data_IF_371467204505
#
_entry.id   IF_371467204505
#
_cell.length_a   1.000
_cell.length_b   1.000
_cell.length_c   1.000
_cell.angle_alpha   90.00
_cell.angle_beta   90.00
_cell.angle_gamma   90.00
#
_symmetry.space_group_name_H-M   'P 1'
#
loop_
_entity.id
_entity.type
_entity.pdbx_description
1 polymer ?
#
# COMPACT_ATOMS: atom_id res chain seq x y z
N UNK A 1 0.86 10.53 1.06
CA UNK A 1 1.66 9.49 1.17
C UNK A 1 2.60 10.16 2.72
N UNK A 2 2.74 9.53 4.00
CA UNK A 2 3.33 9.39 4.67
C UNK A 2 4.72 8.88 4.97
N UNK A 3 5.60 8.85 4.73
CA UNK A 3 7.30 8.27 5.61
C UNK A 3 7.76 8.29 6.82
N UNK A 4 7.99 7.28 7.55
CA UNK A 4 8.40 7.44 8.75
C UNK A 4 9.81 7.01 8.94
N UNK A 5 10.69 7.14 10.25
CA UNK A 5 11.86 6.59 10.09
C UNK A 5 11.85 6.07 11.65
N UNK A 6 11.73 4.43 11.39
CA UNK A 6 11.91 4.29 13.02
C UNK A 6 13.50 4.41 14.16
N UNK A 7 13.34 3.98 15.34
CA UNK A 7 13.84 4.86 16.24
C UNK A 7 15.26 4.26 15.83
N UNK A 8 16.17 4.72 16.01
CA UNK A 8 17.77 4.37 15.91
C UNK A 8 17.59 4.09 13.54
N UNK A 9 17.33 4.47 13.21
CA UNK A 9 17.47 4.39 11.63
C UNK A 9 16.83 5.73 11.47
N UNK A 10 17.78 6.18 9.76
CA UNK A 10 17.77 7.46 9.45
C UNK A 10 17.90 8.95 10.54
N UNK A 11 16.91 9.16 10.67
CA UNK A 11 17.30 10.82 11.13
C UNK A 11 16.49 10.93 12.68
N UNK A 12 16.01 9.69 12.77
CA UNK A 12 15.62 8.93 14.24
C UNK A 12 16.48 8.53 15.34
N UNK A 13 16.79 9.14 16.13
CA UNK A 13 17.23 9.00 17.68
C UNK A 13 16.95 7.66 18.48
N UNK A 14 17.57 7.39 19.32
CA UNK A 14 17.38 5.92 19.95
C UNK A 14 17.84 4.69 19.73
N UNK A 15 17.21 3.88 20.39
CA UNK A 15 17.74 2.21 19.80
C UNK A 15 16.55 1.82 18.95
N UNK A 16 17.48 0.95 17.76
CA UNK A 16 15.97 0.09 17.12
C UNK A 16 15.95 -1.22 17.97
N UNK A 17 14.58 -1.19 18.34
CA UNK A 17 14.24 -2.48 19.40
C UNK A 17 12.31 -2.41 18.50
N UNK A 18 12.48 -3.84 18.71
CA UNK A 18 10.92 -4.25 18.05
C UNK A 18 10.01 -3.45 19.12
N UNK A 19 9.84 -3.20 20.53
CA UNK A 19 8.76 -1.69 20.74
C UNK A 19 9.01 -0.62 20.54
N UNK A 20 10.33 -0.26 19.99
CA UNK A 20 10.28 1.00 19.65
C UNK A 20 9.63 1.07 18.24
N UNK A 21 10.04 0.00 17.42
CA UNK A 21 9.50 0.39 16.32
C UNK A 21 7.65 -0.06 16.42
N UNK A 22 7.20 -0.17 16.82
CA UNK A 22 5.61 -0.38 17.05
C UNK A 22 5.26 1.04 17.79
N UNK A 23 6.08 1.60 18.42
CA UNK A 23 5.65 2.70 19.16
C UNK A 23 6.03 3.79 17.75
N UNK A 24 7.09 3.89 16.86
CA UNK A 24 7.50 5.09 15.96
C UNK A 24 5.68 4.57 15.29
N UNK A 25 4.99 3.76 14.73
CA UNK A 25 4.67 3.55 13.66
C UNK A 25 3.05 4.19 14.37
N UNK A 26 3.27 3.67 15.93
CA UNK A 26 1.91 4.61 16.72
C UNK A 26 1.50 5.76 16.86
N UNK A 27 2.95 6.15 16.63
CA UNK A 27 3.01 7.96 16.62
C UNK A 27 2.78 8.59 15.50
N UNK A 28 2.95 7.77 14.20
CA UNK A 28 2.50 8.62 12.75
C UNK A 28 1.36 7.92 12.26
N UNK A 29 0.55 7.11 13.39
CA UNK A 29 -0.79 6.90 12.85
C UNK A 29 -1.57 8.37 13.72
N UNK A 30 -0.94 8.15 15.11
CA UNK A 30 -1.92 9.31 15.83
C UNK A 30 -1.81 10.81 15.24
N UNK A 31 -0.52 10.84 14.90
CA UNK A 31 -0.12 12.47 14.21
C UNK A 31 -1.21 12.35 13.15
N UNK A 32 -1.46 11.21 12.27
CA UNK A 32 -2.55 11.58 11.11
C UNK A 32 -3.79 11.58 11.42
N UNK A 33 -4.18 10.98 12.76
CA UNK A 33 -5.63 10.83 13.23
C UNK A 33 -5.89 12.65 13.83
N UNK A 34 -4.52 13.11 14.94
CA UNK A 34 -4.59 14.00 15.63
C UNK A 34 -4.79 15.33 14.21
N UNK A 35 -3.82 15.41 13.90
CA UNK A 35 -3.56 16.85 12.87
C UNK A 35 -4.28 16.78 11.76
N UNK A 36 -4.55 15.69 11.28
CA UNK A 36 -4.88 15.21 9.69
C UNK A 36 -6.46 14.81 9.93
N UNK A 37 -6.90 14.78 10.98
CA UNK A 37 -8.49 14.11 10.70
C UNK A 37 -8.67 12.77 9.82
N UNK A 38 -7.46 11.89 9.84
CA UNK A 38 -7.35 10.61 8.90
C UNK A 38 -8.19 9.87 9.60
N UNK A 39 -9.31 9.10 8.69
CA UNK A 39 -9.73 7.72 9.72
C UNK A 39 -9.23 6.51 9.06
N UNK A 40 -9.84 5.25 10.22
CA UNK A 40 -8.83 3.81 9.91
C UNK A 40 -9.69 3.60 8.80
N UNK A 41 -10.28 4.30 8.11
CA UNK A 41 -11.02 3.19 6.90
C UNK A 41 -10.50 4.57 5.70
N UNK A 42 -9.62 5.62 5.95
CA UNK A 42 -9.14 6.22 4.52
C UNK A 42 -7.44 5.25 4.65
N UNK A 43 -6.95 4.22 5.09
CA UNK A 43 -5.31 4.10 5.38
C UNK A 43 -5.29 2.64 5.30
N UNK A 44 -4.00 3.16 4.20
CA UNK A 44 -3.58 1.60 3.47
C UNK A 44 -2.25 1.69 4.50
N UNK A 45 -2.04 0.58 4.92
CA UNK A 45 -0.11 0.09 5.51
C UNK A 45 0.52 -0.37 4.57
N UNK A 46 1.54 0.10 4.44
CA UNK A 46 2.30 -0.41 3.96
C UNK A 46 3.59 -0.68 4.58
N UNK A 47 4.47 -2.42 4.14
CA UNK A 47 5.24 -3.01 4.90
C UNK A 47 6.18 -3.55 4.42
N UNK A 48 7.59 -3.34 4.56
CA UNK A 48 8.71 -3.87 3.26
C UNK A 48 9.44 -4.64 4.36
N UNK A 49 9.85 -6.25 4.03
CA UNK A 49 10.70 -6.51 5.01
C UNK A 49 10.35 -6.52 6.28
N UNK A 50 11.53 -6.61 6.82
CA UNK A 50 11.08 -6.00 8.56
C UNK A 50 10.09 -5.44 9.13
N UNK A 51 9.90 -4.32 8.40
CA UNK A 51 8.27 -3.24 8.54
C UNK A 51 7.47 -4.34 8.30
N UNK A 52 6.86 -5.24 7.68
CA UNK A 52 5.95 -5.88 8.13
C UNK A 52 5.60 -5.89 9.25
N UNK A 53 6.48 -6.12 10.25
CA UNK A 53 6.42 -6.66 11.91
C UNK A 53 5.45 -5.32 12.49
N UNK A 54 5.92 -4.19 12.30
CA UNK A 54 5.25 -3.08 12.93
C UNK A 54 4.04 -2.99 12.33
N UNK A 55 4.17 -2.95 10.79
CA UNK A 55 2.52 -2.68 9.64
C UNK A 55 1.76 -4.04 10.10
N UNK A 56 1.85 -5.18 10.50
CA UNK A 56 0.91 -6.19 10.97
C UNK A 56 0.71 -5.97 13.07
N UNK A 57 1.51 -5.69 13.17
CA UNK A 57 1.21 -5.18 14.74
C UNK A 57 0.11 -4.07 14.89
N UNK A 58 0.50 -2.84 13.94
CA UNK A 58 -0.29 -2.26 13.98
C UNK A 58 -2.15 -1.85 13.40
N UNK A 59 -2.14 -3.31 12.62
CA UNK A 59 -3.00 -3.38 11.61
C UNK A 59 -3.83 -4.43 12.46
N UNK A 60 -3.42 -5.36 13.34
CA UNK A 60 -4.55 -6.22 13.83
C UNK A 60 -5.00 -5.21 15.06
N UNK A 61 -4.85 -4.29 15.42
CA UNK A 61 -5.30 -3.19 16.16
C UNK A 61 -6.77 -2.54 15.78
N UNK A 62 -6.26 -2.33 13.91
CA UNK A 62 -7.35 -1.51 13.38
C UNK A 62 -8.34 -1.93 12.61
N UNK A 63 -9.75 -2.12 13.72
CA UNK A 63 -10.97 -2.89 12.56
C UNK A 63 -10.87 -2.44 11.56
N UNK A 64 -11.37 -1.20 11.18
CA UNK A 64 -11.79 -0.76 9.86
C UNK A 64 -10.75 -0.10 9.27
N UNK A 65 -9.20 -0.91 9.42
CA UNK A 65 -8.52 -0.36 8.02
C UNK A 65 -8.77 -0.80 6.86
N UNK A 66 -8.35 0.08 6.15
CA UNK A 66 -8.97 -0.02 4.51
C UNK A 66 -8.12 -1.47 3.88
N UNK A 67 -6.98 -1.14 4.09
CA UNK A 67 -5.69 -2.29 3.39
C UNK A 67 -4.60 -2.30 4.11
N UNK A 68 -4.06 -3.67 3.90
CA UNK A 68 -2.78 -3.74 4.31
C UNK A 68 -1.86 -4.39 2.80
N UNK A 69 -0.78 -3.62 2.31
CA UNK A 69 0.22 -4.01 1.16
C UNK A 69 1.61 -5.17 2.59
N UNK A 70 2.09 -6.08 1.90
CA UNK A 70 2.87 -6.51 2.52
C UNK A 70 3.90 -7.04 1.52
N UNK A 71 5.26 -5.92 1.42
CA UNK A 71 6.27 -6.41 0.17
C UNK A 71 7.68 -6.87 0.97
N UNK A 72 7.80 -8.17 0.51
CA UNK A 72 8.58 -9.33 0.72
C UNK A 72 8.79 -9.34 2.60
N UNK A 73 7.48 -9.67 2.85
CA UNK A 73 7.23 -9.41 4.77
C UNK A 73 8.27 -10.76 4.77
N UNK A 74 8.77 -10.66 6.43
CA UNK A 74 8.80 -11.75 7.15
C UNK A 74 7.86 -12.16 8.20
N UNK A 75 7.93 -14.09 8.07
CA UNK A 75 7.24 -14.48 8.91
C UNK A 75 7.14 -14.28 10.54
N UNK A 76 8.40 -14.37 11.09
CA UNK A 76 9.14 -13.30 12.47
C UNK A 76 10.41 -13.16 12.26
N UNK A 77 11.28 -12.68 12.78
CA UNK A 77 12.52 -12.50 12.84
C UNK A 77 13.34 -14.21 12.89
N UNK A 78 13.33 -14.96 13.83
CA UNK A 78 14.01 -16.17 14.23
C UNK A 78 13.58 -17.34 12.62
N UNK A 79 12.40 -16.59 11.67
CA UNK A 79 12.11 -17.90 10.63
C UNK A 79 13.37 -17.07 9.82
N UNK A 80 13.70 -16.10 9.70
CA UNK A 80 14.47 -15.36 8.60
C UNK A 80 15.66 -16.41 8.51
N UNK A 81 15.96 -16.17 10.15
CA UNK A 81 17.98 -16.93 9.65
C UNK A 81 17.43 -17.79 10.06
N UNK A 82 15.94 -18.73 10.49
CA UNK A 82 16.53 -20.56 10.45
C UNK A 82 15.12 -20.88 10.16
N UNK A 83 14.91 -22.01 9.68
CA UNK A 83 13.92 -22.47 9.00
C UNK A 83 13.14 -23.32 10.13
N UNK A 84 12.68 -23.18 10.99
CA UNK A 84 11.89 -23.33 12.34
C UNK A 84 10.72 -23.22 11.83
N UNK A 85 10.00 -24.37 12.36
CA UNK A 85 8.69 -24.68 12.53
C UNK A 85 7.78 -23.74 13.17
N UNK A 86 8.55 -23.57 14.99
CA UNK A 86 7.78 -23.49 16.11
C UNK A 86 8.58 -21.96 16.13
N UNK A 87 7.26 -21.18 17.11
CA UNK A 87 7.37 -19.60 17.51
C UNK A 87 8.31 -19.95 18.72
N UNK A 88 9.19 -18.81 18.82
CA UNK A 88 9.37 -19.07 20.17
C UNK A 88 9.03 -17.51 21.47
N UNK A 89 9.43 -17.93 22.54
CA UNK A 89 9.24 -16.47 23.06
C UNK A 89 10.42 -15.42 22.89
N UNK A 90 10.77 -15.41 23.13
CA UNK A 90 12.09 -14.49 22.53
C UNK A 90 12.45 -13.78 20.88
N UNK A 91 11.39 -14.69 20.29
CA UNK A 91 11.13 -14.27 18.60
C UNK A 91 10.57 -13.21 18.89
N UNK A 92 10.79 -12.18 17.64
CA UNK A 92 10.43 -10.62 17.17
C UNK A 92 10.35 -10.40 15.80
N UNK A 93 8.75 -9.99 16.06
CA UNK A 93 7.87 -9.87 14.87
C UNK A 93 7.20 -10.87 14.47
N UNK A 94 6.59 -11.60 15.41
CA UNK A 94 5.71 -13.00 14.80
C UNK A 94 4.41 -12.67 14.29
N UNK A 95 4.79 -12.39 13.28
CA UNK A 95 3.86 -11.82 12.34
C UNK A 95 2.83 -12.85 11.64
N UNK A 96 3.53 -13.89 12.07
CA UNK A 96 2.82 -15.28 11.73
C UNK A 96 1.48 -15.49 13.00
N UNK A 97 1.72 -15.08 13.62
CA UNK A 97 0.72 -15.14 14.79
C UNK A 97 -0.40 -13.73 14.82
N UNK A 98 0.11 -12.84 13.83
CA UNK A 98 -0.86 -11.47 14.02
C UNK A 98 -1.55 -11.40 13.40
N UNK A 99 -0.94 -11.73 12.00
CA UNK A 99 -1.49 -11.47 10.40
C UNK A 99 -3.16 -12.30 10.54
N UNK A 100 -3.56 -13.39 11.42
CA UNK A 100 -5.16 -13.99 11.55
C UNK A 100 -5.77 -13.00 12.01
N UNK A 101 -5.30 -11.93 12.68
CA UNK A 101 -5.77 -11.11 13.28
C UNK A 101 -6.51 -9.47 12.59
N UNK A 102 -6.02 -9.22 11.34
CA UNK A 102 -6.09 -8.25 10.68
C UNK A 102 -7.26 -8.79 9.97
N UNK A 103 -8.32 -7.50 10.10
CA UNK A 103 -9.81 -7.51 9.83
C UNK A 103 -9.85 -6.69 8.08
N UNK A 104 -9.03 -6.82 7.48
CA UNK A 104 -8.93 -5.95 5.93
C UNK A 104 -8.78 -6.66 4.61
N UNK A 105 -8.65 -6.02 3.48
CA UNK A 105 -8.04 -6.82 2.64
C UNK A 105 -6.13 -6.50 2.54
N UNK A 106 -5.67 -7.93 2.35
CA UNK A 106 -4.59 -7.74 2.51
C UNK A 106 -3.52 -8.39 1.01
N UNK A 107 -2.86 -7.32 0.42
CA UNK A 107 -2.09 -7.71 -0.96
C UNK A 107 -0.35 -8.39 -0.18
N UNK A 108 0.18 -9.28 -0.48
CA UNK A 108 1.06 -9.68 -0.56
C UNK A 108 2.19 -9.85 -2.05
N UNK A 109 3.54 -9.35 -1.99
CA UNK A 109 4.17 -8.93 -3.08
C UNK A 109 5.27 -9.54 -2.55
N UNK A 110 5.94 -10.89 -3.28
CA UNK A 110 7.20 -11.52 -3.21
C UNK A 110 7.94 -11.93 -4.22
N UNK A 111 9.36 -11.98 -3.90
CA UNK A 111 9.73 -12.41 -5.75
C UNK A 111 10.10 -13.88 -5.43
N UNK A 112 10.08 -14.62 -6.57
CA UNK A 112 10.08 -16.10 -6.43
C UNK A 112 11.75 -16.46 -6.26
N UNK A 113 12.75 -15.19 -6.53
CA UNK A 113 14.21 -15.96 -6.19
C UNK A 113 14.42 -14.63 -4.97
N UNK A 114 14.13 -14.73 -3.84
CA UNK A 114 14.60 -14.01 -2.63
C UNK A 114 15.27 -14.62 -1.80
N UNK A 115 16.52 -14.08 -1.76
CA UNK A 115 17.37 -15.05 -0.89
C UNK A 115 17.66 -14.65 0.65
N UNK A 116 17.12 -13.63 0.44
CA UNK A 116 17.45 -12.73 1.84
C UNK A 116 16.00 -13.13 3.06
N UNK A 117 14.86 -13.01 2.39
CA UNK A 117 13.48 -13.77 3.04
C UNK A 117 12.90 -14.67 2.17
N UNK A 118 12.91 -15.74 2.31
CA UNK A 118 12.35 -17.41 1.62
C UNK A 118 11.22 -16.41 1.07
N UNK A 119 10.81 -17.10 0.04
CA UNK A 119 9.81 -16.79 -0.82
C UNK A 119 8.36 -17.29 -0.04
N UNK A 120 8.49 -18.62 0.81
CA UNK A 120 7.73 -19.70 1.24
C UNK A 120 6.96 -18.30 2.74
N UNK A 121 7.78 -16.76 3.09
CA UNK A 121 7.59 -16.44 4.07
C UNK A 121 6.35 -15.85 3.34
N UNK A 122 6.26 -15.69 2.34
CA UNK A 122 5.02 -14.28 1.70
C UNK A 122 3.69 -15.03 1.60
N UNK A 123 3.97 -16.79 0.93
CA UNK A 123 3.39 -17.36 0.75
C UNK A 123 2.54 -17.91 1.91
N UNK A 124 3.25 -18.10 2.91
CA UNK A 124 2.54 -18.77 4.57
C UNK A 124 1.74 -17.84 4.84
N UNK A 125 2.06 -16.35 5.20
CA UNK A 125 1.41 -14.76 5.44
C UNK A 125 0.52 -15.05 4.47
N UNK A 126 0.54 -14.89 3.76
CA UNK A 126 -0.58 -14.50 2.46
C UNK A 126 -1.71 -15.86 2.75
N UNK A 127 -1.71 -17.67 2.87
CA UNK A 127 -2.42 -18.61 3.40
C UNK A 127 -3.17 -18.04 4.54
N UNK A 128 -2.55 -17.35 5.54
CA UNK A 128 -2.92 -17.17 6.94
C UNK A 128 -4.07 -16.12 7.02
N UNK A 129 -4.01 -14.97 6.19
CA UNK A 129 -4.93 -13.99 5.69
C UNK A 129 -6.44 -14.30 5.69
N UNK A 130 -7.29 -13.67 6.19
CA UNK A 130 -8.68 -13.76 6.20
C UNK A 130 -9.16 -13.55 5.21
N UNK A 131 -8.81 -12.14 4.89
CA UNK A 131 -9.55 -11.40 3.90
C UNK A 131 -8.50 -11.40 3.17
N UNK A 132 -8.00 -11.92 1.54
CA UNK A 132 -6.83 -12.46 0.86
C UNK A 132 -7.48 -11.63 0.18
N UNK A 133 -6.07 -10.61 -0.69
CA UNK A 133 -6.38 -10.29 -2.19
C UNK A 133 -5.33 -11.03 -3.15
N UNK A 134 -5.51 -11.15 -4.03
CA UNK A 134 -4.81 -11.77 -5.03
C UNK A 134 -3.50 -11.40 -5.13
N UNK A 135 -2.28 -12.29 -4.52
CA UNK A 135 -0.92 -11.89 -4.66
C UNK A 135 -0.33 -11.35 -5.64
N UNK A 136 0.79 -10.95 -5.80
CA UNK A 136 1.93 -10.95 -6.80
C UNK A 136 3.54 -11.77 -6.28
N UNK A 137 3.15 -12.81 -6.82
CA UNK A 137 4.27 -13.26 -7.19
C UNK A 137 5.45 -13.26 -8.00
N UNK A 138 6.59 -12.42 -7.87
CA UNK A 138 7.59 -11.76 -8.96
C UNK A 138 8.61 -12.90 -9.52
N UNK A 139 8.14 -13.66 -10.84
CA UNK A 139 9.17 -14.36 -10.84
C UNK A 139 10.45 -14.44 -11.18
N UNK A 140 11.76 -14.50 -11.15
CA UNK A 140 12.83 -14.28 -10.81
C UNK A 140 13.31 -12.47 -10.16
N UNK A 141 12.05 -12.39 -9.48
CA UNK A 141 12.36 -11.32 -8.38
C UNK A 141 12.98 -11.50 -7.45
N UNK A 142 14.47 -10.87 -6.61
CA UNK A 142 14.96 -11.09 -5.52
C UNK A 142 14.06 -9.94 -4.35
N UNK A 143 15.02 -9.75 -3.30
CA UNK A 143 14.52 -8.99 -2.04
C UNK A 143 14.28 -7.33 -2.51
N UNK A 144 15.00 -6.85 -3.28
CA UNK A 144 15.04 -5.28 -3.43
C UNK A 144 14.84 -4.90 -4.33
N UNK A 145 14.54 -6.02 -5.61
CA UNK A 145 14.58 -5.29 -7.13
C UNK A 145 13.10 -5.30 -7.36
N UNK A 146 11.61 -5.86 -6.81
CA UNK A 146 10.26 -6.12 -7.79
C UNK A 146 9.61 -5.01 -7.87
N UNK A 147 10.64 -4.07 -7.73
CA UNK A 147 9.70 -2.39 -8.14
C UNK A 147 9.81 -2.25 -9.63
N UNK A 148 11.09 -2.42 -9.89
CA UNK A 148 11.96 -2.47 -11.49
C UNK A 148 10.91 -3.49 -12.40
N UNK A 149 9.90 -3.83 -11.32
CA UNK A 149 9.50 -5.17 -13.11
C UNK A 149 8.20 -4.08 -13.39
N UNK A 150 7.59 -4.19 -14.43
CA UNK A 150 6.36 -3.59 -14.84
C UNK A 150 5.23 -3.87 -14.15
N UNK A 151 5.02 -5.23 -13.88
CA UNK A 151 4.37 -6.24 -12.99
C UNK A 151 3.33 -5.59 -11.67
N UNK A 152 4.56 -4.94 -10.74
CA UNK A 152 4.62 -4.72 -9.75
C UNK A 152 3.46 -3.09 -9.02
N UNK A 153 4.04 -2.66 -10.49
CA UNK A 153 2.89 -1.11 -10.41
C UNK A 153 1.50 -1.26 -10.73
N UNK A 154 1.61 -2.02 -11.48
CA UNK A 154 0.48 -2.33 -12.40
C UNK A 154 -0.62 -3.21 -11.39
N UNK A 155 -0.05 -3.78 -10.53
CA UNK A 155 -1.27 -4.68 -9.77
C UNK A 155 -0.94 -4.04 -8.28
N UNK A 156 -0.39 -3.67 -7.47
CA UNK A 156 -0.76 -2.21 -6.99
C UNK A 156 -1.09 -1.45 -6.94
N UNK A 157 -1.38 -0.66 -8.51
CA UNK A 157 -2.17 0.06 -8.74
C UNK A 157 -3.89 -0.59 -8.84
N UNK A 158 -3.65 -1.98 -9.61
CA UNK A 158 -5.37 -2.39 -9.72
C UNK A 158 -6.01 -2.40 -7.86
N UNK A 159 -5.10 -3.08 -7.18
CA UNK A 159 -5.10 -3.47 -5.87
C UNK A 159 -5.76 -2.02 -5.53
N UNK A 160 -4.85 -1.17 -5.22
CA UNK A 160 -5.57 0.55 -4.31
C UNK A 160 -6.75 1.06 -4.58
N UNK A 161 -7.12 0.56 -6.27
CA UNK A 161 -8.14 1.33 -6.93
C UNK A 161 -9.89 0.21 -6.62
N UNK A 162 -9.41 -1.31 -6.51
CA UNK A 162 -10.05 -2.08 -6.03
C UNK A 162 -10.77 -1.60 -4.71
N UNK A 163 -9.83 -1.92 -3.36
CA UNK A 163 -9.79 -0.93 -2.21
C UNK A 163 -10.67 -0.08 -2.09
N UNK A 164 -10.40 1.28 -2.84
CA UNK A 164 -11.12 2.71 -2.66
C UNK A 164 -12.68 2.66 -3.07
N UNK A 165 -12.98 1.88 -4.42
CA UNK A 165 -14.03 1.80 -4.68
C UNK A 165 -15.10 1.04 -3.79
N UNK A 166 -14.70 0.15 -2.50
CA UNK A 166 -15.47 0.01 -1.36
C UNK A 166 -16.64 -1.67 -1.80
N UNK A 167 -16.69 -2.60 -1.00
CA UNK A 167 -17.78 -3.78 -1.61
C UNK A 167 -19.44 -3.04 -1.91
N UNK A 168 -19.75 -1.65 -2.13
CA UNK A 168 -21.04 -1.28 -2.44
C UNK A 168 -21.18 -0.87 -4.21
N UNK A 169 -20.31 -1.11 -4.60
CA UNK A 169 -20.16 -0.99 -6.03
C UNK A 169 -20.48 -2.17 -6.99
N UNK A 170 -19.82 -3.08 -6.67
CA UNK A 170 -20.03 -4.97 -7.28
C UNK A 170 -21.44 -5.16 -7.27
N UNK A 171 -22.65 -4.67 -6.95
CA UNK A 171 -23.99 -5.16 -6.61
C UNK A 171 -24.68 -4.22 -7.62
N UNK A 172 -24.39 -3.40 -8.92
CA UNK A 172 -25.15 -2.69 -9.79
C UNK A 172 -25.06 -2.90 -11.07
N UNK A 173 -24.12 -4.48 -11.25
CA UNK A 173 -24.21 -4.77 -12.90
C UNK A 173 -24.72 -6.39 -12.64
N UNK A 174 -26.32 -6.56 -12.10
CA UNK A 174 -26.98 -7.39 -12.33
C UNK A 174 -28.82 -7.33 -12.67
N UNK A 175 -28.90 -6.53 -13.46
CA UNK A 175 -30.32 -6.00 -13.78
C UNK A 175 -30.33 -4.83 -14.53
N UNK A 176 -30.43 -5.08 -16.10
CA UNK A 176 -31.24 -3.86 -17.05
C UNK A 176 -30.54 -5.16 -18.32
N UNK A 177 -31.65 -5.54 -18.31
CA UNK A 177 -32.47 -6.45 -19.59
C UNK A 177 -33.14 -5.99 -20.27
N UNK A 178 -32.42 -5.08 -21.42
CA UNK A 178 -33.63 -5.00 -22.62
C UNK A 178 -34.76 -4.57 -22.44
N UNK A 179 -34.65 -2.94 -22.95
CA UNK A 179 -36.03 -1.98 -24.01
C UNK A 179 -35.50 -1.32 -24.46
N UNK A 180 -35.05 -1.53 -25.89
CA UNK A 180 -34.72 -0.74 -26.78
C UNK A 180 -35.93 -0.61 -27.65
N UNK A 181 -36.53 0.85 -27.99
CA UNK A 181 -37.70 1.21 -28.76
C UNK A 181 -37.17 2.51 -29.04
N UNK A 182 -36.89 2.85 -30.28
CA UNK A 182 -37.07 3.66 -31.39
C UNK A 182 -37.07 5.34 -31.49
N UNK A 183 -36.37 6.24 -31.54
CA UNK A 183 -36.83 7.03 -32.02
C UNK A 183 -37.56 7.93 -32.87
N UNK A 184 -37.88 9.38 -33.20
CA UNK A 184 -37.28 10.01 -33.83
C UNK A 184 -37.37 11.24 -33.59
N UNK A 185 -35.70 12.22 -34.12
CA UNK A 185 -35.56 13.42 -34.64
C UNK A 185 -36.62 14.62 -34.52
N UNK A 186 -35.09 15.61 -34.30
CA UNK A 186 -35.64 16.96 -35.24
C UNK A 186 -33.91 18.20 -35.27
N UNK A 187 -34.11 18.56 -36.58
CA UNK A 187 -32.90 19.44 -36.99
C UNK A 187 -32.96 21.15 -36.58
N UNK A 188 -31.81 21.15 -36.78
CA UNK A 188 -30.85 22.82 -37.32
C UNK A 188 -31.24 23.82 -36.01
N UNK A 189 -30.11 24.97 -35.85
CA UNK A 189 -29.79 26.02 -36.55
C UNK A 189 -28.19 26.48 -36.32
N UNK A 190 -27.25 26.72 -36.77
CA UNK A 190 -26.44 27.53 -36.94
C UNK A 190 -26.88 29.23 -36.37
N UNK A 191 -25.45 29.35 -35.44
CA UNK A 191 -24.97 30.88 -35.62
C UNK A 191 -23.70 30.80 -34.98
N UNK A 192 -22.65 31.60 -35.69
CA UNK A 192 -21.49 32.07 -35.41
C UNK A 192 -21.65 33.67 -34.44
N UNK A 193 -20.42 33.86 -33.70
CA UNK A 193 -19.79 35.33 -33.87
C UNK A 193 -18.62 35.31 -32.83
N UNK A 194 -16.94 35.16 -33.27
CA UNK A 194 -15.79 35.78 -32.89
C UNK A 194 -15.58 36.11 -31.62
N UNK A 195 -14.18 35.70 -31.61
CA UNK A 195 -12.72 36.03 -30.58
C UNK A 195 -12.21 37.42 -30.46
N UNK A 196 -11.37 37.53 -29.31
CA UNK A 196 -9.79 38.43 -29.65
C UNK A 196 -9.64 38.84 -28.36
N UNK A 197 -8.43 39.05 -27.96
CA UNK A 197 -7.12 38.27 -27.70
C UNK A 197 -5.85 38.92 -26.68
N UNK A 198 -5.08 37.46 -26.69
CA UNK A 198 -3.94 37.36 -26.12
C UNK A 198 -3.35 38.76 -24.84
N UNK A 199 -2.83 38.16 -23.81
CA UNK A 199 -1.42 38.34 -23.87
C UNK A 199 -0.43 37.43 -22.59
N UNK A 200 0.84 37.66 -22.97
CA UNK A 200 1.95 36.84 -22.41
C UNK A 200 2.38 37.47 -21.49
N UNK A 201 2.85 36.72 -20.27
CA UNK A 201 4.43 37.31 -19.65
C UNK A 201 4.94 35.92 -19.38
N UNK A 202 5.92 35.49 -19.77
CA UNK A 202 7.31 34.42 -19.48
C UNK A 202 8.09 34.82 -18.20
N UNK A 203 8.56 33.68 -17.32
CA UNK A 203 9.70 33.60 -16.43
C UNK A 203 10.18 32.41 -16.64
N UNK A 204 11.40 32.35 -16.76
CA UNK A 204 12.39 31.19 -16.38
C UNK A 204 12.79 31.08 -14.97
N UNK A 205 13.23 30.11 -14.50
CA UNK A 205 14.71 29.30 -13.87
C UNK A 205 14.39 27.80 -13.55
N UNK A 206 15.25 26.94 -14.09
CA UNK A 206 15.59 25.42 -13.72
C UNK A 206 16.72 26.08 -13.00
N UNK A 207 17.33 25.16 -12.05
CA UNK A 207 17.70 24.00 -12.11
C UNK A 207 17.92 22.82 -10.65
N UNK A 208 18.17 21.51 -11.37
CA UNK A 208 18.56 20.55 -11.12
C UNK A 208 18.61 20.03 -9.27
N UNK A 209 18.51 18.67 -9.38
CA UNK A 209 19.31 17.89 -8.68
C UNK A 209 18.79 16.34 -8.42
N UNK A 210 19.55 15.37 -8.53
CA UNK A 210 20.00 14.07 -7.91
C UNK A 210 18.63 13.19 -8.20
N UNK A 211 18.90 12.46 -8.92
CA UNK A 211 18.15 11.12 -9.01
C UNK A 211 19.51 10.30 -7.73
N UNK A 212 18.31 10.27 -6.28
CA UNK A 212 18.87 9.38 -5.41
C UNK A 212 18.33 8.08 -5.78
N UNK A 213 19.20 7.13 -5.40
CA UNK A 213 19.34 5.79 -5.81
C UNK A 213 18.48 4.87 -4.30
N UNK A 214 17.02 4.41 -4.63
CA UNK A 214 16.22 4.01 -3.62
C UNK A 214 17.49 2.50 -2.75
N UNK A 215 17.41 3.25 -1.49
CA UNK A 215 17.66 1.83 -0.09
C UNK A 215 16.20 2.37 0.64
N UNK A 216 15.33 1.18 0.74
CA UNK A 216 14.17 1.15 1.96
C UNK A 216 14.82 1.02 3.04
N UNK A 217 14.47 1.56 4.01
CA UNK A 217 14.51 1.40 5.52
C UNK A 217 13.57 2.43 6.38
N UNK A 218 12.40 2.09 5.98
CA UNK A 218 11.65 3.18 6.40
C UNK A 218 9.71 2.30 6.41
N UNK A 219 9.04 2.88 7.09
CA UNK A 219 7.47 2.58 6.97
C UNK A 219 6.92 3.51 6.22
N UNK A 220 6.06 2.51 5.36
CA UNK A 220 5.09 3.62 4.40
C UNK A 220 3.41 3.42 4.66
N UNK A 221 3.14 5.06 5.33
CA UNK A 221 1.59 4.59 5.53
C UNK A 221 1.19 5.78 4.49
N UNK A 222 -0.05 4.87 3.39
CA UNK A 222 -0.82 5.61 2.38
C UNK A 222 -1.95 5.97 2.38
N UNK A 223 -2.26 6.99 2.74
CA UNK A 223 -3.30 7.79 2.86
C UNK A 223 -3.88 7.78 1.54
N UNK A 224 -5.44 7.05 1.42
CA UNK A 224 -6.15 7.22 0.55
C UNK A 224 -7.35 8.37 0.45
N UNK A 225 -7.12 9.57 -0.23
CA UNK A 225 -8.27 10.72 0.10
C UNK A 225 -9.03 10.12 -1.15
N UNK A 226 -10.22 10.26 -0.05
CA UNK A 226 -11.26 10.43 -2.17
C UNK A 226 -11.43 11.28 -2.59
N UNK A 227 -10.64 12.31 -2.83
CA UNK A 227 -10.12 13.36 -3.39
C UNK A 227 -9.73 13.62 -3.97
N UNK A 228 -9.51 13.36 -6.07
CA UNK A 228 -8.55 14.04 -6.84
C UNK A 228 -7.59 13.39 -6.73
N UNK A 229 -6.97 12.13 -7.24
CA UNK A 229 -6.04 11.71 -8.14
C UNK A 229 -4.76 12.75 -8.09
N UNK A 230 -3.73 12.36 -7.84
CA UNK A 230 -2.56 13.01 -8.82
C UNK A 230 -1.48 12.02 -7.44
N UNK A 231 -0.63 10.56 -8.07
CA UNK A 231 -0.02 10.09 -7.50
C UNK A 231 1.85 10.73 -8.69
#
# INVERSE_FOLDING_TARGET
MIRYDYSGYGQSSGKPSEHNTYADIEAAFKCLEENYGTKQEDLILYGQSVGSGPTLDLASRLPRLRAVVLHSPILSGVRVMYAVKRTYWFDIYKNIDKIPQVNCPVLVIHGTADEVVDFSHGKQLWELCKHKYEPLWVKGGTHCNLELYPEYIRHLKKFISTVERGPSSSRRISTRKSTEQLEPSRKSTDSSLFELPRRSTDWREKPRHSTDRWRGRGGVLIVSRNRGSLW
#
